data_IF_051528407396
#
_entry.id   IF_051528407396
#
_cell.length_a   1.000
_cell.length_b   1.000
_cell.length_c   1.000
_cell.angle_alpha   90.00
_cell.angle_beta   90.00
_cell.angle_gamma   90.00
#
_symmetry.space_group_name_H-M   'P 1'
#
loop_
_entity.id
_entity.type
_entity.pdbx_description
1 polymer ?
#
# COMPACT_ATOMS: atom_id res chain seq x y z
N UNK A 1 16.44 -22.05 1.54
CA UNK A 1 14.86 -22.51 0.76
C UNK A 1 15.31 -22.87 -0.42
N UNK A 2 14.68 -23.92 -0.93
CA UNK A 2 14.81 -24.50 -2.60
C UNK A 2 14.43 -23.25 -3.43
N UNK A 3 15.11 -22.80 -4.28
CA UNK A 3 15.40 -21.99 -5.50
C UNK A 3 14.63 -22.08 -6.30
N UNK A 4 13.61 -21.52 -7.13
CA UNK A 4 12.98 -21.80 -8.47
C UNK A 4 14.12 -21.73 -9.36
N UNK A 5 13.92 -22.84 -10.48
CA UNK A 5 14.99 -22.49 -11.53
C UNK A 5 14.78 -21.74 -12.77
N UNK A 6 15.62 -21.35 -13.50
CA UNK A 6 15.08 -20.57 -14.46
C UNK A 6 14.03 -21.01 -15.78
N UNK A 7 13.74 -22.13 -15.78
CA UNK A 7 12.44 -22.45 -16.74
C UNK A 7 11.03 -22.32 -15.85
N UNK A 8 11.04 -22.64 -14.38
CA UNK A 8 9.99 -22.49 -13.40
C UNK A 8 9.75 -21.37 -13.22
N UNK A 9 10.80 -19.73 -13.46
CA UNK A 9 10.66 -18.69 -13.33
C UNK A 9 9.91 -18.34 -14.29
N UNK A 10 10.52 -19.07 -15.63
CA UNK A 10 9.44 -18.49 -16.96
C UNK A 10 8.18 -18.69 -17.11
N UNK A 11 7.85 -20.19 -16.15
CA UNK A 11 6.03 -20.35 -16.32
C UNK A 11 5.46 -19.28 -15.41
N UNK A 12 5.97 -18.73 -14.56
CA UNK A 12 5.47 -17.85 -13.58
C UNK A 12 5.31 -16.19 -14.54
N UNK A 13 6.41 -16.10 -15.01
CA UNK A 13 6.98 -15.12 -15.89
C UNK A 13 5.30 -14.87 -17.21
N UNK A 14 4.99 -16.33 -17.66
CA UNK A 14 4.17 -16.33 -19.02
C UNK A 14 2.76 -16.25 -18.43
N UNK A 15 2.76 -17.19 -16.88
CA UNK A 15 1.02 -16.77 -16.26
C UNK A 15 1.06 -15.35 -16.21
N UNK A 16 1.94 -14.42 -15.75
CA UNK A 16 1.55 -12.79 -15.37
C UNK A 16 1.39 -12.32 -16.70
N UNK A 17 1.81 -12.74 -17.85
CA UNK A 17 1.44 -12.13 -19.17
C UNK A 17 0.22 -12.32 -19.56
N UNK A 18 0.04 -13.70 -19.42
CA UNK A 18 -1.55 -14.13 -19.54
C UNK A 18 -2.68 -13.74 -19.38
N UNK A 19 -2.61 -12.92 -17.98
CA UNK A 19 -3.51 -12.77 -17.41
C UNK A 19 -3.67 -11.27 -17.28
N UNK A 20 -2.76 -10.66 -18.11
CA UNK A 20 -2.96 -9.09 -18.60
C UNK A 20 -2.35 -8.18 -17.21
N UNK A 21 -1.30 -9.10 -16.45
CA UNK A 21 -0.27 -7.82 -15.28
C UNK A 21 0.14 -6.75 -16.26
N UNK A 22 -0.18 -5.58 -15.68
CA UNK A 22 0.66 -4.37 -15.99
C UNK A 22 1.90 -4.82 -16.03
N UNK A 23 2.73 -4.06 -16.87
CA UNK A 23 4.60 -4.30 -17.00
C UNK A 23 4.74 -3.87 -16.03
N UNK A 24 4.49 -2.59 -15.60
CA UNK A 24 4.94 -1.86 -14.34
C UNK A 24 5.39 -2.45 -12.92
N UNK A 25 3.88 -3.70 -12.68
CA UNK A 25 3.61 -4.06 -11.34
C UNK A 25 4.58 -6.07 -11.81
N UNK A 26 4.76 -6.08 -12.45
CA UNK A 26 5.37 -7.51 -13.35
C UNK A 26 6.57 -8.22 -12.60
N UNK A 27 7.34 -6.86 -12.02
CA UNK A 27 8.27 -7.61 -11.67
C UNK A 27 8.34 -8.05 -10.07
N UNK A 28 7.61 -7.20 -9.06
CA UNK A 28 7.14 -7.54 -7.77
C UNK A 28 6.20 -8.37 -7.64
N UNK A 29 5.38 -8.88 -8.44
CA UNK A 29 4.25 -9.61 -8.63
C UNK A 29 5.08 -11.01 -9.60
N UNK A 30 5.93 -11.05 -10.05
CA UNK A 30 6.79 -11.78 -10.08
C UNK A 30 7.59 -12.98 -8.78
N UNK A 31 7.99 -11.65 -8.26
CA UNK A 31 8.86 -12.22 -7.10
C UNK A 31 8.39 -12.57 -5.63
N UNK A 32 6.97 -11.73 -5.58
CA UNK A 32 6.15 -12.33 -4.87
C UNK A 32 5.63 -13.79 -5.28
N UNK A 33 5.28 -14.18 -5.78
CA UNK A 33 4.69 -15.46 -6.90
C UNK A 33 6.07 -16.47 -6.61
N UNK A 34 6.92 -16.00 -7.22
CA UNK A 34 8.11 -16.99 -6.46
C UNK A 34 8.57 -16.68 -5.01
N UNK A 35 8.33 -16.31 -4.56
CA UNK A 35 8.64 -16.55 -2.71
C UNK A 35 7.55 -17.74 -2.50
N UNK A 36 6.06 -17.20 -2.60
CA UNK A 36 5.06 -18.14 -2.24
C UNK A 36 5.42 -19.90 -2.82
N UNK A 37 5.66 -19.82 -3.99
CA UNK A 37 6.10 -20.92 -4.52
C UNK A 37 7.35 -21.70 -4.33
N UNK A 38 8.54 -20.87 -3.69
CA UNK A 38 9.49 -21.51 -2.91
C UNK A 38 9.02 -22.04 -1.86
N UNK A 39 8.38 -21.27 -1.02
CA UNK A 39 7.78 -21.62 0.05
C UNK A 39 7.45 -22.84 0.43
N UNK A 40 6.21 -23.18 -0.70
CA UNK A 40 5.44 -24.52 -0.87
C UNK A 40 6.40 -25.42 -0.60
N UNK A 41 7.39 -25.25 -2.05
CA UNK A 41 8.23 -26.44 -2.29
C UNK A 41 9.29 -26.96 -1.13
N UNK A 42 9.76 -26.19 -0.32
CA UNK A 42 10.16 -26.02 0.81
C UNK A 42 9.94 -27.01 1.64
N UNK A 43 8.18 -27.09 1.69
CA UNK A 43 7.25 -27.88 2.83
C UNK A 43 7.25 -29.09 2.45
N UNK A 44 7.62 -29.53 0.84
CA UNK A 44 8.00 -30.83 0.77
C UNK A 44 6.83 -31.03 -0.69
N UNK A 45 6.20 -29.87 -0.87
CA UNK A 45 5.32 -29.80 -2.19
C UNK A 45 6.20 -30.39 -3.82
N UNK A 46 6.15 -30.81 -4.53
CA UNK A 46 6.21 -30.33 -5.62
C UNK A 46 6.06 -29.64 -6.96
N UNK A 47 6.72 -28.69 -7.52
CA UNK A 47 6.34 -27.17 -8.30
C UNK A 47 5.37 -27.58 -8.98
N UNK A 48 4.35 -28.24 -9.62
CA UNK A 48 3.58 -28.02 -9.75
C UNK A 48 2.18 -27.65 -9.31
N UNK A 49 2.39 -28.91 -7.79
CA UNK A 49 1.25 -28.31 -6.76
C UNK A 49 1.71 -27.82 -6.12
N UNK A 50 2.41 -27.25 -5.67
CA UNK A 50 2.94 -25.82 -5.02
C UNK A 50 1.98 -24.54 -6.53
N UNK A 51 2.34 -24.49 -7.40
CA UNK A 51 1.79 -23.00 -8.01
C UNK A 51 0.72 -23.58 -8.61
N UNK A 52 -0.02 -25.10 -8.63
CA UNK A 52 -1.26 -24.82 -8.37
C UNK A 52 -1.97 -24.17 -7.19
N UNK A 53 -1.60 -24.48 -6.14
CA UNK A 53 -1.99 -23.99 -4.71
C UNK A 53 -1.47 -22.46 -5.04
N UNK A 54 -0.92 -22.11 -5.43
CA UNK A 54 -0.53 -20.61 -5.26
C UNK A 54 -1.64 -19.98 -5.94
N UNK A 55 -1.61 -20.61 -6.93
CA UNK A 55 -3.04 -19.93 -8.38
C UNK A 55 -4.28 -20.16 -7.72
N UNK A 56 -4.56 -21.37 -6.64
CA UNK A 56 -5.91 -21.56 -6.59
C UNK A 56 -6.08 -20.62 -5.27
N UNK A 57 -5.12 -20.19 -4.33
CA UNK A 57 -5.10 -19.37 -2.72
C UNK A 57 -4.78 -17.85 -3.41
N UNK A 58 -4.58 -17.60 -4.48
CA UNK A 58 -4.37 -16.46 -5.68
C UNK A 58 -6.02 -15.76 -6.08
N UNK A 59 -6.72 -16.03 -4.91
CA UNK A 59 -7.91 -15.61 -5.13
C UNK A 59 -8.35 -14.19 -5.63
N UNK A 60 -8.74 -13.97 -6.79
CA UNK A 60 -9.48 -12.48 -7.20
C UNK A 60 -8.79 -11.58 -6.50
N UNK A 61 -9.61 -11.40 -5.42
CA UNK A 61 -9.50 -10.74 -4.04
C UNK A 61 -7.94 -10.15 -3.59
N UNK A 62 -7.14 -11.26 -3.85
CA UNK A 62 -5.69 -10.93 -3.10
C UNK A 62 -5.16 -10.16 -4.29
N UNK A 63 -4.68 -10.50 -5.42
CA UNK A 63 -4.58 -10.30 -6.73
C UNK A 63 -4.94 -9.03 -7.07
N UNK A 64 -6.07 -8.26 -6.34
CA UNK A 64 -7.27 -7.33 -6.49
C UNK A 64 -6.41 -5.98 -5.71
N UNK A 65 -6.16 -7.11 -4.66
CA UNK A 65 -5.81 -6.25 -3.30
C UNK A 65 -4.45 -5.40 -3.43
N UNK A 66 -3.48 -6.47 -4.37
CA UNK A 66 -1.91 -6.21 -4.76
C UNK A 66 -2.24 -4.92 -5.67
N UNK A 67 -2.89 -5.46 -6.75
CA UNK A 67 -3.43 -4.77 -7.95
C UNK A 67 -3.48 -3.05 -7.12
N UNK A 68 -4.43 -2.76 -6.11
CA UNK A 68 -5.13 -2.03 -5.53
C UNK A 68 -4.12 -1.01 -4.68
N UNK A 69 -3.42 -1.93 -4.11
CA UNK A 69 -2.09 -1.47 -3.23
C UNK A 69 -1.03 -0.77 -3.69
N UNK A 70 -0.88 -1.77 -5.19
CA UNK A 70 0.70 -1.36 -6.06
C UNK A 70 -0.21 -0.48 -7.39
N UNK A 71 -1.29 -0.69 -7.39
CA UNK A 71 -1.83 0.21 -8.66
C UNK A 71 -1.27 1.90 -8.87
N UNK A 72 -1.18 2.24 -7.20
CA UNK A 72 -0.44 3.71 -7.07
C UNK A 72 1.15 3.73 -7.64
N UNK A 73 1.81 2.49 -7.65
CA UNK A 73 3.14 2.58 -8.18
C UNK A 73 4.34 3.06 -7.31
N UNK A 74 3.26 3.75 -6.61
CA UNK A 74 4.25 5.25 -5.66
C UNK A 74 4.34 4.75 -3.82
N UNK A 75 5.51 5.16 -3.31
CA UNK A 75 5.26 5.67 -2.09
C UNK A 75 5.38 6.95 -1.60
N UNK A 76 4.14 7.49 -0.64
CA UNK A 76 4.32 8.98 -0.75
C UNK A 76 4.56 9.07 0.43
N UNK A 77 5.49 10.13 1.31
CA UNK A 77 6.17 10.27 2.19
C UNK A 77 5.85 11.73 2.52
N UNK A 78 5.14 12.03 3.54
CA UNK A 78 4.54 13.50 4.20
C UNK A 78 5.76 13.58 5.22
N UNK A 79 5.85 14.95 5.02
CA UNK A 79 6.87 15.63 6.61
C UNK A 79 5.97 16.91 6.59
N UNK A 80 5.79 16.89 8.14
CA UNK A 80 5.05 18.30 8.40
C UNK A 80 5.61 18.61 10.05
N UNK A 81 5.09 20.03 10.50
CA UNK A 81 5.32 20.20 11.91
C UNK A 81 4.27 20.09 12.21
N UNK A 82 4.48 19.31 13.64
CA UNK A 82 3.11 19.29 14.77
C UNK A 82 2.33 20.41 15.06
N UNK A 83 2.73 21.97 14.78
CA UNK A 83 2.82 22.91 15.70
C UNK A 83 1.78 23.71 14.35
N UNK A 84 2.19 23.70 13.86
CA UNK A 84 1.59 24.05 12.13
C UNK A 84 0.13 23.53 12.04
N UNK A 85 -0.32 22.38 12.28
CA UNK A 85 -1.22 22.02 12.44
C UNK A 85 -2.34 22.89 12.89
N UNK A 86 -3.65 23.06 11.77
CA UNK A 86 -4.62 24.04 12.34
C UNK A 86 -5.66 23.05 12.54
N UNK A 87 -6.45 21.86 11.95
CA UNK A 87 -7.46 21.34 11.88
C UNK A 87 -7.08 19.75 11.27
N UNK A 88 -7.92 18.80 11.81
CA UNK A 88 -8.06 17.21 11.49
C UNK A 88 -9.72 17.20 11.38
N UNK A 89 -9.79 16.72 10.18
CA UNK A 89 -11.03 16.42 9.41
C UNK A 89 -11.05 14.73 8.67
N UNK A 90 -12.40 14.68 9.32
CA UNK A 90 -12.47 13.03 8.88
C UNK A 90 -13.62 13.40 7.48
N UNK A 91 -13.39 12.44 6.45
CA UNK A 91 -14.23 12.53 5.31
C UNK A 91 -14.47 11.16 4.47
N UNK A 92 -15.89 10.58 4.72
CA UNK A 92 -16.11 9.25 4.90
C UNK A 92 -17.12 8.70 5.53
N UNK A 93 -17.66 7.51 5.31
CA UNK A 93 -18.54 6.43 6.15
C UNK A 93 -17.60 5.51 7.61
N UNK A 94 -18.80 4.91 7.92
CA UNK A 94 -18.23 3.81 8.92
C UNK A 94 -17.29 2.66 8.62
N UNK A 95 -16.93 2.41 7.21
CA UNK A 95 -16.65 1.57 6.86
C UNK A 95 -15.44 2.07 5.75
N UNK A 96 -14.94 2.96 5.28
CA UNK A 96 -14.03 3.60 4.60
C UNK A 96 -13.77 5.29 4.89
N UNK A 97 -12.97 5.79 4.57
CA UNK A 97 -13.19 7.38 4.85
C UNK A 97 -11.59 7.50 4.92
N UNK A 98 -11.20 8.96 4.91
CA UNK A 98 -9.62 9.64 4.69
C UNK A 98 -9.65 10.44 5.85
N UNK A 99 -8.62 10.59 6.69
CA UNK A 99 -8.12 11.63 8.01
C UNK A 99 -7.45 12.23 7.08
N UNK A 100 -7.76 14.09 7.25
CA UNK A 100 -6.88 15.13 6.83
C UNK A 100 -6.42 15.83 7.69
N UNK A 101 -5.04 16.01 7.84
CA UNK A 101 -4.39 16.80 8.93
C UNK A 101 -4.00 18.02 7.57
N UNK A 102 -4.88 19.29 8.55
CA UNK A 102 -4.54 20.49 7.39
C UNK A 102 -3.44 21.08 8.31
N UNK A 103 -2.73 22.51 7.13
CA UNK A 103 -1.80 23.34 7.72
C UNK A 103 -2.49 24.77 7.27
N UNK A 104 -2.20 25.90 7.66
CA UNK A 104 -2.88 27.14 6.90
C UNK A 104 -2.41 27.24 5.29
N UNK A 105 -0.75 27.34 5.41
CA UNK A 105 -0.53 27.43 4.12
C UNK A 105 0.65 25.98 3.57
N UNK A 106 0.92 26.13 2.38
CA UNK A 106 1.82 25.18 2.16
C UNK A 106 3.08 24.48 2.57
N UNK A 107 2.81 23.92 3.74
CA UNK A 107 3.45 23.36 4.85
C UNK A 107 3.77 21.44 5.12
N UNK A 108 2.96 21.24 4.41
CA UNK A 108 3.31 19.89 3.91
C UNK A 108 3.75 19.47 2.94
N UNK A 109 4.84 19.03 3.38
CA UNK A 109 6.27 18.09 2.23
C UNK A 109 5.77 16.50 1.46
N UNK A 110 5.55 16.77 0.43
CA UNK A 110 4.50 15.50 0.10
C UNK A 110 5.43 14.88 -1.05
N UNK A 111 6.62 13.82 -1.05
CA UNK A 111 7.27 13.44 -1.93
C UNK A 111 7.13 11.87 -2.15
N UNK A 112 7.29 11.62 -3.23
CA UNK A 112 6.77 10.28 -3.97
C UNK A 112 8.01 9.51 -4.16
N UNK A 113 8.14 8.33 -4.66
CA UNK A 113 9.32 6.92 -4.95
C UNK A 113 8.39 6.14 -5.53
N UNK A 114 9.10 5.88 -6.61
CA UNK A 114 8.54 4.88 -7.81
C UNK A 114 7.58 5.35 -8.35
N UNK A 115 7.56 6.64 -8.39
CA UNK A 115 5.86 7.31 -9.36
C UNK A 115 6.41 7.47 -10.70
N UNK A 116 5.22 6.47 -11.76
CA UNK A 116 5.12 6.27 -12.73
C UNK A 116 5.27 7.57 -13.95
N UNK A 117 5.02 8.63 -13.10
CA UNK A 117 5.48 10.12 -13.79
C UNK A 117 6.56 10.48 -13.20
N UNK A 118 7.57 10.26 -12.73
CA UNK A 118 8.52 10.58 -12.00
C UNK A 118 8.37 11.11 -10.99
N UNK A 119 9.68 10.86 -9.69
CA UNK A 119 9.60 10.85 -8.49
C UNK A 119 9.38 12.48 -8.18
N UNK A 120 8.13 13.29 -7.38
CA UNK A 120 8.01 14.67 -7.34
C UNK A 120 7.81 14.69 -5.82
N UNK A 121 8.99 16.12 -5.73
CA UNK A 121 8.82 16.79 -4.56
C UNK A 121 7.51 18.23 -4.75
N UNK A 122 7.00 18.03 -3.29
CA UNK A 122 5.65 19.25 -3.61
C UNK A 122 5.36 19.57 -2.54
N UNK A 123 5.04 21.10 -2.34
CA UNK A 123 4.41 21.31 -0.71
C UNK A 123 2.56 21.29 -1.19
N UNK A 124 1.94 20.83 0.28
CA UNK A 124 0.89 21.17 0.28
C UNK A 124 0.24 21.64 1.49
N UNK A 125 -0.64 21.75 1.51
CA UNK A 125 -1.79 22.48 3.15
C UNK A 125 -2.18 21.45 3.57
N UNK A 126 -2.15 20.13 2.87
CA UNK A 126 -2.78 18.91 3.68
C UNK A 126 -2.12 17.53 3.73
N UNK A 127 -1.97 16.85 4.96
CA UNK A 127 -1.69 15.39 5.00
C UNK A 127 -3.07 14.48 4.83
N UNK A 128 -3.12 13.58 4.19
CA UNK A 128 -4.22 12.48 4.00
C UNK A 128 -4.08 11.61 4.08
N UNK A 129 -4.32 10.65 5.15
CA UNK A 129 -4.02 9.31 5.83
C UNK A 129 -5.55 8.25 5.10
N UNK A 130 -5.50 7.38 4.48
CA UNK A 130 -6.75 6.39 4.22
C UNK A 130 -6.88 5.69 5.63
N UNK A 131 -7.98 5.81 5.92
CA UNK A 131 -8.48 4.54 6.96
C UNK A 131 -9.66 4.19 6.74
N UNK A 132 -9.64 2.98 7.47
CA UNK A 132 -10.44 1.73 7.24
C UNK A 132 -10.98 1.18 8.53
N UNK A 133 -12.41 0.66 8.72
CA UNK A 133 -12.89 0.11 10.04
C UNK A 133 -12.68 0.80 11.08
N UNK A 134 -13.11 2.46 10.81
CA UNK A 134 -13.04 3.39 12.13
C UNK A 134 -14.68 3.85 12.60
N UNK A 135 -14.40 3.26 13.93
CA UNK A 135 -15.55 3.66 14.32
C UNK A 135 -15.75 5.51 14.58
N UNK A 136 -16.68 6.16 14.44
CA UNK A 136 -17.37 7.65 15.22
C UNK A 136 -16.37 8.08 16.65
N UNK A 137 -16.68 6.89 17.78
CA UNK A 137 -15.82 7.25 19.00
C UNK A 137 -14.57 7.79 18.72
N UNK A 138 -14.01 6.56 18.14
CA UNK A 138 -12.20 6.53 18.04
C UNK A 138 -12.03 7.79 17.30
N UNK A 139 -12.50 8.19 16.05
CA UNK A 139 -12.03 9.86 15.43
C UNK A 139 -12.59 11.03 16.60
N UNK A 140 -14.07 10.83 17.68
CA UNK A 140 -13.96 12.14 18.60
C UNK A 140 -12.62 11.61 19.44
N UNK A 141 -12.24 10.69 19.72
CA UNK A 141 -10.93 10.34 21.02
C UNK A 141 -9.97 10.84 20.42
N UNK A 142 -9.46 10.67 19.28
CA UNK A 142 -8.37 10.76 18.05
C UNK A 142 -8.58 12.59 18.55
N UNK A 143 -9.87 13.01 17.76
CA UNK A 143 -9.40 14.32 17.91
C UNK A 143 -9.67 15.58 19.15
N UNK A 144 -9.82 14.56 20.53
CA UNK A 144 -9.36 15.21 21.67
C UNK A 144 -8.21 15.00 22.27
N UNK A 145 -7.36 14.14 21.65
CA UNK A 145 -5.91 13.92 21.91
C UNK A 145 -5.47 14.44 21.09
N UNK A 146 -5.57 14.89 19.62
CA UNK A 146 -5.03 15.75 18.90
C UNK A 146 -5.04 17.21 19.45
N UNK A 147 -6.26 17.59 19.81
CA UNK A 147 -6.05 18.90 19.98
C UNK A 147 -5.67 19.47 21.88
N UNK A 148 -5.68 18.42 22.68
CA UNK A 148 -4.65 18.15 23.71
C UNK A 148 -3.50 18.42 23.53
N UNK A 149 -2.54 17.72 22.55
CA UNK A 149 -1.45 17.75 22.30
C UNK A 149 -1.50 19.21 21.77
N UNK A 150 -1.56 19.56 20.48
CA UNK A 150 -2.15 21.21 20.22
C UNK A 150 -1.87 22.12 20.97
N UNK A 151 -2.63 22.02 22.61
CA UNK A 151 -2.32 23.25 23.66
C UNK A 151 -0.88 23.02 24.12
N UNK A 152 -0.11 21.76 23.98
CA UNK A 152 0.86 21.68 24.51
C UNK A 152 2.30 21.81 23.73
N UNK A 153 1.92 22.53 22.39
CA UNK A 153 3.04 22.49 21.63
C UNK A 153 2.98 24.13 21.21
N UNK A 154 2.18 24.92 22.38
CA UNK A 154 2.78 26.30 22.06
C UNK A 154 3.64 27.12 22.99
#
# INVERSE_FOLDING_TARGET
MEKLNPQQVEILYRHLVWNGTDEALFEELLDHLACEVEHYMWIGLPFETALEKVQLEANAKAVKHLRKTYQNGKQEYFSLQLHLLEDMAYLGTANVGTLQLRTKEDEVIVQTYKDRSGDVDSMSTSMVIPLKDVEADDLNKLNAQFNGLKGMLK
#
